data_IF_610583475147
#
_entry.id   IF_610583475147
#
_cell.length_a   1.000
_cell.length_b   1.000
_cell.length_c   1.000
_cell.angle_alpha   90.00
_cell.angle_beta   90.00
_cell.angle_gamma   90.00
#
_symmetry.space_group_name_H-M   'P 1'
#
loop_
_entity.id
_entity.type
_entity.pdbx_description
1 polymer ?
#
# COMPACT_ATOMS: atom_id res chain seq x y z
N UNK A 1 -7.23 -16.48 -29.87
CA UNK A 1 -6.15 -15.88 -28.29
C UNK A 1 -6.86 -15.01 -27.54
N UNK A 2 -7.11 -14.99 -26.43
CA UNK A 2 -7.65 -13.47 -25.40
C UNK A 2 -6.53 -12.60 -25.52
N UNK A 3 -6.45 -11.38 -26.10
CA UNK A 3 -5.08 -10.42 -25.49
C UNK A 3 -5.04 -10.20 -24.49
N UNK A 4 -3.40 -10.17 -24.36
CA UNK A 4 -2.88 -10.16 -23.36
C UNK A 4 -2.69 -8.71 -22.41
N UNK A 5 -3.13 -8.17 -21.46
CA UNK A 5 -2.53 -6.81 -20.76
C UNK A 5 -1.70 -6.53 -20.68
N UNK A 6 -1.10 -5.46 -21.31
CA UNK A 6 -0.24 -4.84 -21.05
C UNK A 6 0.10 -4.38 -20.08
N UNK A 7 1.26 -4.19 -19.10
CA UNK A 7 1.62 -3.89 -17.99
C UNK A 7 3.01 -2.69 -18.33
N UNK A 8 3.07 -1.95 -17.77
CA UNK A 8 4.43 -1.15 -17.38
C UNK A 8 4.55 -0.90 -15.94
N UNK A 9 5.81 -1.38 -15.63
CA UNK A 9 6.08 -1.03 -14.32
C UNK A 9 7.00 0.48 -13.98
N UNK A 10 6.74 1.17 -13.30
CA UNK A 10 6.99 2.48 -12.81
C UNK A 10 7.91 2.89 -11.59
N UNK A 11 8.82 2.85 -11.55
CA UNK A 11 9.23 2.48 -9.99
C UNK A 11 9.89 0.86 -10.03
N UNK A 12 11.23 0.82 -9.86
CA UNK A 12 11.68 -0.72 -9.63
C UNK A 12 12.39 -1.05 -8.25
N UNK A 13 11.50 -0.24 -7.06
CA UNK A 13 12.01 -0.49 -5.62
C UNK A 13 11.92 -1.78 -5.31
N UNK A 14 12.05 -2.49 -4.38
CA UNK A 14 11.36 -3.80 -3.43
C UNK A 14 10.34 -4.15 -3.81
N UNK A 15 8.74 -3.60 -3.80
CA UNK A 15 7.86 -3.69 -3.81
C UNK A 15 7.57 -3.57 -5.50
N UNK A 16 8.58 -2.87 -6.60
CA UNK A 16 8.39 -3.12 -7.72
C UNK A 16 8.36 -4.21 -7.77
N UNK A 17 10.15 -4.53 -7.64
CA UNK A 17 10.46 -6.06 -8.48
C UNK A 17 9.95 -6.60 -7.84
N UNK A 18 8.95 -6.59 -6.86
CA UNK A 18 8.08 -8.10 -6.72
C UNK A 18 6.89 -8.30 -7.35
N UNK A 19 6.16 -6.61 -7.58
CA UNK A 19 5.35 -6.72 -8.59
C UNK A 19 5.58 -7.37 -9.94
N UNK A 20 6.68 -7.13 -10.12
CA UNK A 20 7.09 -7.59 -12.11
C UNK A 20 7.05 -9.23 -11.57
N UNK A 21 7.77 -9.60 -10.47
CA UNK A 21 8.13 -11.58 -10.81
C UNK A 21 6.94 -12.07 -10.66
N UNK A 22 5.58 -11.20 -9.96
CA UNK A 22 4.41 -11.68 -9.75
C UNK A 22 3.68 -11.78 -11.28
N UNK A 23 3.55 -10.50 -12.03
CA UNK A 23 3.61 -10.23 -12.84
C UNK A 23 3.93 -11.35 -14.20
N UNK A 24 5.19 -11.49 -14.07
CA UNK A 24 5.72 -12.65 -15.18
C UNK A 24 5.17 -14.07 -14.67
N UNK A 25 4.42 -14.35 -13.79
CA UNK A 25 3.76 -15.34 -13.48
C UNK A 25 2.73 -15.50 -14.44
N UNK A 26 1.93 -14.29 -14.91
CA UNK A 26 0.51 -14.51 -15.29
C UNK A 26 0.48 -14.33 -16.67
N UNK A 27 0.06 -15.75 -16.93
CA UNK A 27 -0.24 -15.71 -18.42
C UNK A 27 -0.94 -14.87 -19.38
N UNK A 28 -1.43 -14.14 -18.78
CA UNK A 28 -2.62 -13.06 -19.40
C UNK A 28 -1.91 -11.84 -19.30
N UNK A 29 -0.36 -11.55 -18.78
CA UNK A 29 -0.08 -9.91 -19.19
C UNK A 29 1.37 -10.15 -19.72
N UNK A 30 1.42 -9.16 -20.21
CA UNK A 30 2.81 -8.68 -21.21
C UNK A 30 3.69 -7.93 -19.97
N UNK A 31 4.60 -7.72 -19.80
CA UNK A 31 5.52 -6.90 -19.09
C UNK A 31 6.03 -5.68 -20.63
N UNK A 32 5.74 -4.46 -20.88
CA UNK A 32 5.90 -4.13 -22.20
C UNK A 32 6.80 -2.67 -22.17
N UNK A 33 7.25 -2.69 -20.73
CA UNK A 33 8.08 -1.88 -20.34
C UNK A 33 8.26 -1.34 -18.43
N UNK A 34 9.42 -0.95 -18.53
CA UNK A 34 9.99 -0.53 -17.06
C UNK A 34 11.10 0.75 -16.60
N UNK A 35 11.36 1.79 -15.66
CA UNK A 35 10.58 3.07 -15.95
C UNK A 35 11.47 2.98 -14.27
N UNK A 36 12.51 3.69 -14.04
CA UNK A 36 13.30 4.13 -12.84
C UNK A 36 13.79 5.27 -12.94
N UNK A 37 14.25 5.95 -11.97
CA UNK A 37 15.08 6.86 -12.04
C UNK A 37 16.55 6.59 -11.76
N UNK A 38 16.87 5.36 -11.05
CA UNK A 38 18.11 5.00 -10.45
C UNK A 38 19.18 4.47 -11.87
N UNK A 39 20.13 5.16 -12.01
CA UNK A 39 21.29 5.38 -12.96
C UNK A 39 21.60 3.78 -12.96
N UNK A 40 21.63 3.21 -11.67
CA UNK A 40 22.26 1.84 -11.97
C UNK A 40 21.29 0.56 -12.30
N UNK A 41 20.19 1.13 -13.06
CA UNK A 41 19.71 0.16 -13.05
C UNK A 41 19.22 0.46 -14.79
N UNK A 42 19.10 1.53 -15.28
CA UNK A 42 18.91 2.36 -16.61
C UNK A 42 20.00 1.49 -17.75
N UNK A 43 19.07 1.02 -18.33
CA UNK A 43 19.43 0.23 -19.84
C UNK A 43 19.78 -1.26 -19.47
N UNK A 44 19.65 -1.57 -18.08
CA UNK A 44 19.56 -3.14 -18.05
C UNK A 44 18.19 -3.87 -18.29
N UNK A 45 18.62 -5.12 -18.44
CA UNK A 45 17.11 -5.87 -18.81
C UNK A 45 16.42 -6.27 -17.27
N UNK A 46 15.04 -5.85 -17.39
CA UNK A 46 14.57 -5.87 -16.17
C UNK A 46 14.60 -7.31 -15.15
N UNK A 47 15.04 -8.49 -15.74
CA UNK A 47 15.26 -9.47 -15.30
C UNK A 47 16.47 -9.33 -14.10
N UNK A 48 17.60 -9.13 -14.87
CA UNK A 48 18.46 -8.95 -13.87
C UNK A 48 18.24 -7.80 -12.97
N UNK A 49 17.79 -6.94 -13.34
CA UNK A 49 17.56 -5.79 -12.18
C UNK A 49 16.59 -6.43 -11.05
N UNK A 50 15.95 -7.05 -11.06
CA UNK A 50 14.98 -7.79 -9.99
C UNK A 50 15.57 -9.62 -9.80
N UNK A 51 16.56 -9.57 -10.07
CA UNK A 51 17.54 -10.74 -9.77
C UNK A 51 16.54 -11.53 -10.06
N UNK A 52 16.04 -11.99 -11.63
CA UNK A 52 15.59 -13.20 -11.79
C UNK A 52 16.48 -14.43 -12.40
N UNK A 53 16.07 -15.65 -12.03
CA UNK A 53 17.40 -16.57 -13.24
C UNK A 53 16.68 -16.80 -14.36
N UNK A 54 15.81 -16.93 -14.55
CA UNK A 54 14.88 -17.87 -15.88
C UNK A 54 15.15 -16.33 -17.40
N UNK A 55 16.62 -15.97 -16.95
CA UNK A 55 17.32 -15.26 -18.37
C UNK A 55 16.67 -13.91 -18.37
N UNK A 56 17.28 -13.38 -19.72
CA UNK A 56 16.42 -12.05 -20.19
C UNK A 56 15.24 -11.86 -20.71
N UNK A 57 14.51 -10.99 -20.10
CA UNK A 57 13.32 -10.86 -20.70
C UNK A 57 12.87 -9.75 -21.68
N UNK A 58 13.95 -9.09 -22.18
CA UNK A 58 14.02 -8.14 -23.03
C UNK A 58 13.29 -6.49 -22.93
N UNK A 59 13.25 -6.51 -21.84
CA UNK A 59 12.25 -5.34 -21.29
C UNK A 59 13.72 -4.41 -20.44
N UNK A 60 13.88 -3.51 -21.28
CA UNK A 60 15.16 -2.70 -20.38
C UNK A 60 14.60 -2.00 -19.26
N UNK A 61 15.28 -1.28 -18.55
CA UNK A 61 14.71 -0.46 -17.58
C UNK A 61 15.20 0.83 -18.24
N UNK A 62 14.73 2.34 -18.57
CA UNK A 62 14.63 3.24 -18.67
C UNK A 62 14.23 4.50 -18.03
N UNK A 63 15.51 5.56 -17.63
CA UNK A 63 15.07 6.74 -17.18
C UNK A 63 13.91 7.83 -17.80
N UNK A 64 13.74 7.58 -19.30
CA UNK A 64 12.85 8.34 -20.18
C UNK A 64 11.46 7.69 -19.98
N UNK A 65 10.58 8.31 -18.92
CA UNK A 65 9.20 7.64 -18.84
C UNK A 65 8.43 8.02 -19.74
N UNK A 66 8.48 9.16 -20.67
CA UNK A 66 7.63 9.73 -21.63
C UNK A 66 7.54 8.46 -23.02
N UNK A 67 9.10 8.03 -23.52
CA UNK A 67 9.13 7.55 -23.79
C UNK A 67 8.89 6.21 -23.90
N UNK A 68 8.52 5.31 -22.60
CA UNK A 68 8.20 4.24 -21.84
C UNK A 68 7.01 4.29 -21.99
N UNK A 69 5.96 5.12 -21.64
CA UNK A 69 4.75 5.41 -21.09
C UNK A 69 3.77 5.61 -23.10
N UNK A 70 4.46 6.17 -23.43
CA UNK A 70 4.01 6.32 -25.99
C UNK A 70 3.94 4.83 -26.13
N UNK A 71 4.70 3.40 -25.46
CA UNK A 71 4.35 1.75 -25.83
C UNK A 71 2.73 1.62 -25.64
N UNK A 72 2.10 2.61 -24.72
CA UNK A 72 0.48 2.08 -24.44
C UNK A 72 0.25 0.93 -23.87
N UNK A 73 0.03 1.11 -22.83
CA UNK A 73 -0.15 -0.12 -22.22
C UNK A 73 -1.66 -0.20 -21.50
N UNK A 74 -2.23 -1.29 -21.20
CA UNK A 74 -3.18 -1.18 -20.51
C UNK A 74 -3.51 -0.63 -19.42
N UNK A 75 -2.70 -1.18 -18.52
CA UNK A 75 -2.13 -0.39 -17.05
C UNK A 75 -0.78 -0.25 -16.72
N UNK A 76 -0.52 0.83 -15.84
CA UNK A 76 1.15 1.10 -15.52
C UNK A 76 0.91 0.56 -13.53
N UNK A 77 1.91 0.23 -13.07
CA UNK A 77 1.87 -0.79 -12.19
C UNK A 77 3.24 0.34 -11.06
N UNK A 78 2.60 1.39 -10.55
CA UNK A 78 3.01 2.92 -9.89
C UNK A 78 3.86 2.27 -8.46
N UNK A 79 5.32 2.64 -8.64
CA UNK A 79 5.39 2.01 -6.93
C UNK A 79 6.66 3.64 -6.99
N UNK A 80 6.61 4.36 -6.79
CA UNK A 80 7.83 5.00 -6.53
C UNK A 80 8.26 5.97 -5.13
N UNK A 81 6.71 6.57 -4.78
CA UNK A 81 6.85 6.86 -3.15
C UNK A 81 5.29 7.01 -2.61
N UNK A 82 5.92 7.21 -1.44
CA UNK A 82 4.04 7.15 -0.58
C UNK A 82 3.56 8.63 -0.41
N UNK A 83 4.42 9.78 -0.74
CA UNK A 83 3.90 11.11 -1.05
C UNK A 83 2.80 11.39 -2.16
N UNK A 84 1.79 11.90 -2.18
CA UNK A 84 1.23 11.75 -3.51
C UNK A 84 1.38 13.43 -3.96
N UNK A 85 2.00 14.76 -3.48
CA UNK A 85 2.40 15.69 -4.17
C UNK A 85 3.73 15.13 -5.33
N UNK A 86 4.44 14.65 -4.57
CA UNK A 86 6.13 14.30 -5.10
C UNK A 86 5.60 13.33 -6.09
N UNK A 87 4.32 12.48 -6.58
CA UNK A 87 4.19 11.77 -7.57
C UNK A 87 3.18 12.24 -8.96
N UNK A 88 2.21 13.23 -8.33
CA UNK A 88 1.44 14.21 -9.22
C UNK A 88 1.55 14.09 -10.97
N UNK A 89 2.86 14.10 -10.85
CA UNK A 89 3.04 14.41 -12.58
C UNK A 89 3.50 12.98 -13.10
N UNK A 90 4.00 12.29 -12.69
CA UNK A 90 3.83 10.87 -12.88
C UNK A 90 2.40 10.41 -12.71
N UNK A 91 1.44 10.32 -12.16
CA UNK A 91 0.24 9.67 -12.32
C UNK A 91 -0.29 10.41 -13.44
N UNK A 92 -0.34 11.71 -13.32
CA UNK A 92 -0.91 12.68 -14.67
C UNK A 92 -0.40 12.34 -16.36
N UNK A 93 1.27 11.90 -16.16
CA UNK A 93 1.87 11.36 -17.37
C UNK A 93 1.20 10.14 -17.77
N UNK A 94 1.26 9.26 -16.79
CA UNK A 94 0.39 7.82 -16.90
C UNK A 94 -1.09 7.90 -17.49
N UNK A 95 -2.06 8.68 -17.04
CA UNK A 95 -3.25 9.24 -17.09
C UNK A 95 -3.35 9.65 -19.12
N UNK A 96 -2.40 10.80 -19.38
CA UNK A 96 -2.36 11.16 -20.54
C UNK A 96 -2.30 10.65 -21.66
N UNK A 97 -1.31 9.39 -21.25
CA UNK A 97 -1.25 8.46 -22.38
C UNK A 97 -2.70 7.21 -22.76
N UNK A 98 -3.42 7.36 -21.79
CA UNK A 98 -4.90 6.06 -21.37
C UNK A 98 -4.73 5.22 -20.83
N UNK A 99 -3.58 4.53 -20.13
CA UNK A 99 -3.16 3.75 -19.31
C UNK A 99 -4.11 3.57 -17.77
N UNK A 100 -4.90 3.06 -17.20
CA UNK A 100 -4.87 2.83 -16.14
C UNK A 100 -3.74 2.78 -15.12
N UNK A 101 -4.01 3.03 -14.07
CA UNK A 101 -2.49 2.99 -13.12
C UNK A 101 -3.12 2.21 -11.88
N UNK A 102 -2.28 1.55 -11.18
CA UNK A 102 -2.33 1.14 -9.97
C UNK A 102 -0.90 1.13 -8.84
N UNK A 103 -1.54 2.19 -8.08
CA UNK A 103 -0.11 3.00 -7.54
C UNK A 103 -0.15 2.47 -6.00
N UNK A 104 0.84 2.32 -5.36
CA UNK A 104 1.39 1.94 -3.93
C UNK A 104 1.60 3.09 -3.00
N UNK A 105 1.19 4.11 -3.77
CA UNK A 105 1.26 5.18 -2.90
C UNK A 105 0.40 5.95 -1.79
N UNK A 106 0.55 5.76 -0.74
CA UNK A 106 0.04 5.27 0.30
C UNK A 106 -1.08 6.66 0.50
N UNK A 107 -1.19 8.09 0.61
CA UNK A 107 -1.58 8.97 0.35
C UNK A 107 -2.51 8.71 -0.34
N UNK A 108 -2.48 8.26 -1.88
CA UNK A 108 -3.41 7.89 -2.91
C UNK A 108 -4.49 7.15 -2.41
N UNK A 109 -4.37 6.07 -1.47
CA UNK A 109 -5.21 5.26 -0.96
C UNK A 109 -6.68 5.63 -1.11
N UNK A 110 -6.38 6.90 0.05
CA UNK A 110 -7.94 7.88 -0.04
C UNK A 110 -7.55 9.37 0.41
N UNK A 111 -7.43 10.15 -0.57
CA UNK A 111 -7.02 11.35 -0.66
C UNK A 111 -7.37 12.32 -0.29
N UNK A 112 -8.82 12.34 -0.17
CA UNK A 112 -10.32 13.28 -0.33
C UNK A 112 -10.14 14.45 1.30
N UNK A 113 -10.06 13.58 2.13
CA UNK A 113 -9.34 14.68 3.05
C UNK A 113 -7.95 15.19 2.88
N UNK A 114 -7.03 14.60 3.38
CA UNK A 114 -6.02 15.02 3.25
C UNK A 114 -5.42 16.00 2.06
N UNK A 115 -5.80 15.75 1.01
CA UNK A 115 -5.65 16.38 -0.51
C UNK A 115 -6.60 16.13 -1.59
N UNK A 116 -7.64 16.99 -0.92
CA UNK A 116 -8.66 17.08 -1.80
C UNK A 116 -8.75 18.18 -3.02
N UNK A 117 -7.30 18.70 -3.32
CA UNK A 117 -7.55 19.48 -4.71
C UNK A 117 -6.34 18.50 -5.31
N UNK A 118 -6.07 17.52 -5.05
CA UNK A 118 -5.41 16.74 -5.97
C UNK A 118 -5.49 15.83 -6.62
N UNK A 119 -6.67 14.94 -5.43
CA UNK A 119 -7.44 14.19 -5.51
C UNK A 119 -8.43 14.45 -7.01
N UNK A 120 -8.91 15.67 -6.85
CA UNK A 120 -10.03 16.46 -7.76
C UNK A 120 -9.52 16.05 -9.31
N UNK A 121 -8.14 17.01 -9.32
CA UNK A 121 -7.27 17.18 -10.36
C UNK A 121 -7.05 15.55 -11.16
N UNK A 122 -6.81 14.94 -10.31
CA UNK A 122 -6.55 13.37 -10.55
C UNK A 122 -7.73 12.78 -11.42
N UNK A 123 -8.77 12.80 -10.68
CA UNK A 123 -10.37 12.32 -10.79
C UNK A 123 -10.40 12.24 -12.24
N UNK A 124 -10.36 14.33 -11.96
CA UNK A 124 -10.95 15.08 -13.76
C UNK A 124 -10.00 14.22 -14.47
N UNK A 125 -8.30 14.34 -14.20
CA UNK A 125 -7.53 13.75 -15.71
C UNK A 125 -7.85 12.27 -15.94
N UNK A 126 -8.08 11.26 -15.36
CA UNK A 126 -8.35 10.15 -15.58
C UNK A 126 -10.19 9.92 -16.21
N UNK A 127 -11.22 10.89 -16.10
CA UNK A 127 -12.20 11.08 -16.78
C UNK A 127 -12.18 11.05 -18.08
N UNK A 128 -11.33 12.53 -18.09
CA UNK A 128 -11.15 12.98 -19.79
C UNK A 128 -10.35 12.15 -20.32
N UNK A 129 -9.52 10.95 -19.56
CA UNK A 129 -8.65 10.43 -20.74
C UNK A 129 -9.25 9.04 -20.47
N UNK A 130 -10.30 9.02 -20.47
CA UNK A 130 -11.71 7.32 -19.90
C UNK A 130 -10.98 6.28 -19.38
N UNK A 131 -9.57 6.32 -18.98
CA UNK A 131 -9.21 5.21 -17.64
C UNK A 131 -9.34 5.60 -16.02
N UNK A 132 -8.90 5.05 -14.97
CA UNK A 132 -9.28 4.44 -13.78
C UNK A 132 -8.02 4.55 -13.32
N UNK A 133 -7.68 4.85 -11.78
CA UNK A 133 -6.70 5.04 -11.00
C UNK A 133 -7.12 4.21 -9.46
N UNK A 134 -5.96 3.92 -9.11
CA UNK A 134 -6.14 3.28 -7.58
C UNK A 134 -5.10 3.66 -6.50
N UNK A 135 -5.19 4.29 -5.69
CA UNK A 135 -3.92 3.72 -4.45
C UNK A 135 -4.52 2.36 -3.33
N UNK A 136 -3.46 1.56 -3.46
CA UNK A 136 -3.64 0.27 -3.41
C UNK A 136 -3.00 -0.32 -2.27
N UNK A 137 -2.88 -1.16 -1.32
CA UNK A 137 -1.57 -1.84 -0.75
C UNK A 137 -2.27 -2.80 0.07
N UNK A 138 -1.19 -3.46 1.13
CA UNK A 138 -1.53 -3.94 2.30
C UNK A 138 -2.08 -3.58 3.04
N UNK A 139 -1.45 -1.85 3.37
CA UNK A 139 -1.82 -1.04 4.54
C UNK A 139 -1.02 0.58 4.20
N UNK A 140 -2.16 1.47 4.08
CA UNK A 140 -3.38 1.27 3.34
C UNK A 140 -3.84 0.50 2.16
N UNK A 141 -4.74 0.39 2.17
CA UNK A 141 -5.22 -0.33 0.69
C UNK A 141 -6.30 -1.51 0.80
N UNK A 142 -5.86 -2.53 1.92
CA UNK A 142 -6.45 -4.23 2.09
C UNK A 142 -7.15 -4.17 3.75
N UNK A 143 -6.22 -4.63 4.84
CA UNK A 143 -6.22 -5.07 5.81
C UNK A 143 -6.68 -3.89 6.86
N UNK A 144 -6.36 -2.90 6.74
CA UNK A 144 -7.11 -2.00 8.00
C UNK A 144 -8.63 -1.28 7.51
N UNK A 145 -8.77 -1.41 5.83
CA UNK A 145 -10.00 -0.53 5.22
C UNK A 145 -10.33 -2.01 4.34
N UNK A 146 -10.17 -2.24 3.49
CA UNK A 146 -10.72 -2.78 2.66
C UNK A 146 -11.27 -3.99 3.12
N UNK A 147 -10.63 -4.60 4.17
CA UNK A 147 -11.27 -6.09 5.06
C UNK A 147 -12.52 -5.54 6.00
N UNK A 148 -12.11 -4.31 6.75
CA UNK A 148 -12.69 -3.84 7.65
C UNK A 148 -14.56 -3.44 6.75
N UNK A 149 -14.52 -3.09 5.81
CA UNK A 149 -15.66 -2.48 4.60
C UNK A 149 -16.15 -3.90 4.63
N UNK A 150 -15.80 -4.91 3.94
CA UNK A 150 -15.99 -6.10 3.38
C UNK A 150 -16.74 -6.93 4.68
N UNK A 151 -16.05 -7.33 5.56
CA UNK A 151 -16.51 -7.65 6.69
C UNK A 151 -17.94 -7.24 7.20
N UNK A 152 -17.98 -5.49 7.30
CA UNK A 152 -19.33 -5.26 7.10
C UNK A 152 -20.47 -5.24 6.51
N UNK A 153 -20.20 -6.23 5.32
CA UNK A 153 -21.59 -6.57 4.50
C UNK A 153 -22.27 -7.20 4.75
N UNK A 154 -21.66 -8.08 5.91
CA UNK A 154 -22.87 -8.99 6.79
C UNK A 154 -23.56 -8.46 8.14
N UNK A 155 -23.61 -6.87 8.26
CA UNK A 155 -24.17 -6.50 9.57
C UNK A 155 -24.74 -5.63 9.08
N UNK A 156 -26.35 -5.41 9.81
CA UNK A 156 -27.38 -4.44 9.65
C UNK A 156 -26.80 -3.20 10.24
N UNK A 157 -26.11 -3.05 11.22
CA UNK A 157 -25.90 -1.73 11.73
C UNK A 157 -23.55 -2.04 12.32
N UNK A 158 -23.24 -1.24 11.52
CA UNK A 158 -22.21 -0.96 12.69
C UNK A 158 -21.85 0.53 13.61
N UNK A 159 -21.67 0.47 14.95
CA UNK A 159 -21.42 1.58 15.45
C UNK A 159 -20.22 1.93 16.28
N UNK A 160 -18.92 0.83 15.57
CA UNK A 160 -17.75 1.04 16.02
C UNK A 160 -17.04 -0.13 15.36
N UNK A 161 -15.56 0.16 14.79
CA UNK A 161 -14.69 -0.20 14.34
C UNK A 161 -13.28 -0.41 14.65
N UNK A 162 -12.71 -1.51 14.68
CA UNK A 162 -11.75 -1.14 15.15
C UNK A 162 -10.31 -2.75 14.65
N UNK A 163 -9.59 -1.40 13.66
CA UNK A 163 -8.60 -2.57 12.74
C UNK A 163 -6.92 -2.61 13.97
N UNK A 164 -6.41 -3.91 14.30
CA UNK A 164 -5.19 -3.91 14.76
C UNK A 164 -4.21 -5.03 14.11
N UNK A 165 -2.96 -4.14 13.43
CA UNK A 165 -1.80 -4.85 12.66
C UNK A 165 -0.85 -4.75 13.51
N UNK A 166 0.03 -6.11 14.03
CA UNK A 166 1.26 -6.27 14.98
C UNK A 166 1.95 -7.52 13.70
N UNK A 167 3.02 -6.76 13.07
CA UNK A 167 4.00 -6.95 12.76
C UNK A 167 5.21 -7.11 13.35
N UNK A 168 5.71 -8.63 13.36
CA UNK A 168 7.22 -8.71 13.33
C UNK A 168 8.45 -8.26 12.18
N UNK A 169 9.46 -7.38 12.60
CA UNK A 169 9.84 -6.87 11.68
C UNK A 169 11.51 -7.08 12.12
N UNK A 170 11.85 -8.46 12.52
CA UNK A 170 12.86 -8.97 12.66
C UNK A 170 13.93 -9.66 11.64
N UNK A 171 12.49 -10.18 10.42
CA UNK A 171 12.99 -10.46 9.19
C UNK A 171 13.02 -9.44 7.99
N UNK A 172 13.01 -8.39 8.99
CA UNK A 172 12.50 -7.49 7.54
C UNK A 172 14.10 -6.85 6.79
N UNK A 173 14.30 -6.83 6.12
CA UNK A 173 15.79 -5.63 5.43
C UNK A 173 16.07 -4.63 6.67
N UNK A 174 17.52 -4.14 6.67
CA UNK A 174 17.31 -3.19 7.65
C UNK A 174 17.27 -2.03 7.26
N UNK A 175 16.96 -1.48 6.21
CA UNK A 175 16.16 0.04 6.06
C UNK A 175 14.87 -0.07 6.17
N UNK A 176 14.16 -1.03 6.78
CA UNK A 176 12.97 -1.09 7.64
C UNK A 176 13.30 -0.95 8.84
N UNK A 177 14.10 -1.51 9.53
CA UNK A 177 14.66 -1.56 10.54
C UNK A 177 14.62 -0.63 11.56
N UNK A 178 16.00 -0.18 10.32
CA UNK A 178 15.71 1.34 11.15
C UNK A 178 14.86 2.75 10.71
N UNK A 179 13.73 2.35 9.66
CA UNK A 179 12.91 3.20 9.19
C UNK A 179 11.76 3.39 10.57
N UNK A 180 11.67 1.68 11.13
CA UNK A 180 10.67 2.04 12.61
C UNK A 180 11.35 2.65 13.42
N UNK A 181 12.64 2.81 13.73
CA UNK A 181 13.50 3.61 14.53
C UNK A 181 14.28 2.11 15.45
N UNK A 182 14.56 0.79 15.15
CA UNK A 182 14.81 -0.28 15.77
C UNK A 182 16.40 0.14 16.28
N UNK A 183 16.94 -0.12 17.46
CA UNK A 183 17.97 0.23 17.91
C UNK A 183 18.20 1.83 18.56
N UNK A 184 17.43 2.66 18.16
CA UNK A 184 17.79 4.21 18.82
C UNK A 184 17.43 4.16 20.17
N UNK A 185 17.71 5.28 21.02
CA UNK A 185 17.04 5.51 22.49
C UNK A 185 15.53 6.15 22.01
N UNK A 186 15.03 6.34 23.11
CA UNK A 186 13.12 7.08 22.76
C UNK A 186 13.34 8.62 22.60
N UNK A 187 14.49 9.02 23.21
CA UNK A 187 14.64 10.46 22.74
C UNK A 187 14.94 10.88 21.34
N UNK A 188 15.88 9.85 20.73
CA UNK A 188 16.28 10.02 19.39
C UNK A 188 15.41 9.48 18.28
N UNK A 189 13.94 8.74 18.72
CA UNK A 189 13.06 8.89 17.79
C UNK A 189 11.68 9.53 18.06
N UNK A 190 11.73 10.03 19.30
CA UNK A 190 10.76 11.47 19.27
C UNK A 190 11.20 12.25 18.36
N UNK A 191 12.42 12.47 18.90
CA UNK A 191 13.19 13.30 17.67
C UNK A 191 12.65 13.50 15.71
N UNK A 192 12.71 11.93 15.65
CA UNK A 192 12.61 12.01 14.28
C UNK A 192 10.99 11.78 13.88
N UNK A 193 10.35 11.34 15.12
CA UNK A 193 8.57 11.81 14.46
C UNK A 193 8.17 12.75 14.34
N UNK A 194 8.83 13.78 15.48
CA UNK A 194 8.49 15.61 15.34
C UNK A 194 9.34 15.79 13.77
N UNK A 195 10.14 15.55 13.36
CA UNK A 195 10.59 15.48 12.46
C UNK A 195 9.68 14.67 10.88
N UNK A 196 9.00 14.00 10.92
CA UNK A 196 8.52 13.32 10.27
C UNK A 196 8.86 12.23 9.64
N UNK A 197 10.22 11.96 10.00
CA UNK A 197 11.37 10.90 9.57
C UNK A 197 10.75 9.56 9.76
N UNK A 198 9.86 9.17 10.76
CA UNK A 198 9.63 7.81 11.42
C UNK A 198 8.16 8.18 11.10
N UNK A 199 7.66 7.11 10.27
CA UNK A 199 6.15 7.15 10.44
C UNK A 199 5.96 6.40 9.12
N UNK A 200 4.20 5.50 9.64
CA UNK A 200 4.28 4.52 8.95
C UNK A 200 2.31 5.56 7.96
N UNK A 201 3.01 5.79 6.69
CA UNK A 201 2.30 6.13 5.95
C UNK A 201 0.47 5.82 5.71
N UNK A 202 -0.61 6.21 6.15
CA UNK A 202 -2.10 6.06 5.38
C UNK A 202 -2.88 5.65 6.33
N UNK A 203 -2.44 5.92 7.73
CA UNK A 203 -4.02 5.44 8.72
C UNK A 203 -4.90 6.20 8.69
N UNK A 204 -4.44 7.08 8.70
CA UNK A 204 -5.47 8.59 8.30
C UNK A 204 -6.63 8.24 7.39
N UNK A 205 -5.87 8.02 6.43
CA UNK A 205 -6.50 7.65 5.37
C UNK A 205 -7.14 6.50 4.75
N UNK A 206 -6.78 5.04 5.56
CA UNK A 206 -7.50 4.11 6.02
C UNK A 206 -8.84 4.63 7.17
N UNK A 207 -8.97 5.64 8.19
CA UNK A 207 -9.70 5.52 8.87
C UNK A 207 -10.79 6.60 8.16
N UNK A 208 -10.66 7.28 7.20
CA UNK A 208 -11.33 8.10 6.50
C UNK A 208 -11.98 7.16 5.27
N UNK A 209 -11.43 6.17 4.74
CA UNK A 209 -12.19 5.45 4.15
C UNK A 209 -13.27 4.43 4.87
N UNK A 210 -12.86 4.15 6.03
CA UNK A 210 -14.03 3.28 6.68
C UNK A 210 -15.06 4.11 7.12
N UNK A 211 -15.15 5.23 7.81
CA UNK A 211 -15.93 6.20 8.15
C UNK A 211 -17.01 6.10 7.37
N UNK A 212 -16.14 6.96 5.80
CA UNK A 212 -17.17 6.86 4.77
C UNK A 212 -17.60 5.79 4.50
N UNK A 213 -16.91 4.87 4.36
CA UNK A 213 -17.95 3.57 3.82
C UNK A 213 -18.98 2.83 4.68
N UNK A 214 -19.14 3.11 5.82
CA UNK A 214 -19.80 2.59 6.85
C UNK A 214 -20.56 3.77 7.48
N UNK A 215 -20.84 4.85 7.18
CA UNK A 215 -21.73 5.89 6.93
C UNK A 215 -21.48 6.58 8.55
N UNK A 216 -19.91 6.41 9.39
CA UNK A 216 -19.75 6.52 10.43
C UNK A 216 -19.47 8.13 10.15
N UNK A 217 -20.04 9.53 10.75
CA UNK A 217 -19.77 10.62 11.17
C UNK A 217 -18.69 10.81 11.88
N UNK A 218 -17.46 11.09 11.27
CA UNK A 218 -15.98 11.00 11.22
C UNK A 218 -16.04 12.77 11.36
N UNK A 219 -15.70 13.49 12.57
CA UNK A 219 -16.04 14.91 12.88
C UNK A 219 -13.76 15.42 12.73
N UNK A 220 -13.25 14.37 13.44
CA UNK A 220 -11.94 14.40 13.73
C UNK A 220 -11.09 13.25 13.66
N UNK A 221 -9.67 13.15 13.13
CA UNK A 221 -8.91 11.91 12.93
C UNK A 221 -7.75 12.56 13.84
N UNK A 222 -7.92 11.60 14.98
CA UNK A 222 -5.99 11.92 15.45
C UNK A 222 -5.71 10.75 15.44
N UNK A 223 -3.77 11.15 15.42
CA UNK A 223 -2.42 10.40 15.19
C UNK A 223 -1.69 10.26 16.07
N UNK A 224 -0.97 9.32 17.14
CA UNK A 224 -0.35 9.05 17.66
C UNK A 224 0.55 8.19 17.30
N UNK A 225 2.32 8.42 17.02
CA UNK A 225 3.61 8.03 17.18
C UNK A 225 3.92 7.84 18.37
N UNK A 226 4.16 6.04 18.97
CA UNK A 226 4.90 6.31 20.08
C UNK A 226 5.82 4.86 19.55
N UNK A 227 6.78 5.26 20.19
CA UNK A 227 8.13 4.26 20.66
C UNK A 227 7.62 2.59 21.25
N UNK A 228 7.85 1.87 20.36
CA UNK A 228 7.46 0.54 21.30
C UNK A 228 9.07 -0.38 21.33
N UNK A 229 9.12 -0.12 22.95
CA UNK A 229 11.02 -0.13 24.15
C UNK A 229 11.03 -1.64 24.33
N UNK A 230 11.88 -2.26 23.69
CA UNK A 230 12.23 -3.53 24.07
C UNK A 230 12.60 -3.73 25.52
N UNK A 231 11.90 -4.67 26.14
CA UNK A 231 12.06 -5.26 27.74
C UNK A 231 12.93 -6.06 27.59
N UNK A 232 13.78 -7.19 26.43
CA UNK A 232 15.01 -7.61 26.93
C UNK A 232 15.52 -7.27 25.68
N UNK A 233 16.62 -8.62 25.52
CA UNK A 233 17.46 -8.27 24.19
C UNK A 233 16.82 -8.58 23.03
N UNK A 234 16.97 -8.23 21.68
CA UNK A 234 16.49 -9.07 20.51
C UNK A 234 17.54 -8.66 19.92
N UNK A 235 17.62 -9.73 18.99
CA UNK A 235 19.03 -10.17 17.63
C UNK A 235 18.18 -10.24 16.42
N UNK A 236 18.38 -9.52 15.62
CA UNK A 236 18.06 -9.56 14.11
C UNK A 236 19.42 -10.13 13.40
N UNK A 237 19.44 -10.53 12.12
CA UNK A 237 20.04 -10.85 11.19
C UNK A 237 20.89 -8.85 10.90
N UNK A 238 20.75 -8.14 11.24
CA UNK A 238 21.11 -6.97 11.18
C UNK A 238 21.61 -5.99 11.54
N UNK A 239 21.21 -5.93 12.89
CA UNK A 239 21.00 -5.30 14.71
C UNK A 239 20.67 -5.92 15.66
N UNK A 240 21.42 -5.13 16.88
CA UNK A 240 20.90 -5.93 18.43
C UNK A 240 20.36 -4.75 18.84
N UNK A 241 19.00 -4.53 19.38
CA UNK A 241 18.34 -3.91 20.43
C UNK A 241 18.56 -4.33 21.75
N UNK A 242 18.87 -3.19 22.68
CA UNK A 242 19.10 -3.55 23.74
C UNK A 242 17.93 -3.57 24.74
N UNK A 243 17.85 -3.76 26.11
CA UNK A 243 16.56 -3.43 26.75
C UNK A 243 16.99 -1.98 27.33
N UNK A 244 15.68 -1.42 27.23
CA UNK A 244 15.21 0.20 26.91
C UNK A 244 15.23 1.15 25.63
N UNK A 245 16.06 0.17 24.60
CA UNK A 245 15.56 0.60 23.59
C UNK A 245 14.77 0.36 22.80
N UNK A 246 14.32 1.12 21.65
CA UNK A 246 13.29 1.35 20.46
C UNK A 246 13.51 -0.19 19.92
N UNK A 247 12.78 -0.94 20.11
CA UNK A 247 12.54 -1.85 19.42
C UNK A 247 11.58 -1.66 17.83
N UNK A 248 10.75 -0.70 18.30
CA UNK A 248 9.90 -0.14 16.47
C UNK A 248 8.54 0.67 17.16
N UNK A 249 7.97 1.09 16.04
CA UNK A 249 7.02 2.01 16.16
C UNK A 249 5.53 1.01 16.58
N UNK A 250 4.70 1.74 17.24
CA UNK A 250 3.41 2.00 17.98
C UNK A 250 2.66 3.10 17.25
N UNK A 251 1.83 3.14 16.42
CA UNK A 251 1.18 3.93 15.92
C UNK A 251 -0.31 3.87 15.90
N UNK A 252 -1.07 4.69 16.54
CA UNK A 252 -2.82 4.65 16.67
C UNK A 252 -3.46 5.78 15.78
N UNK A 253 -4.64 5.59 15.00
CA UNK A 253 -4.97 6.54 14.18
C UNK A 253 -6.91 6.35 14.86
N UNK A 254 -7.37 7.40 15.55
CA UNK A 254 -8.44 7.13 16.08
C UNK A 254 -9.78 8.28 15.17
N UNK A 255 -11.01 8.01 14.51
CA UNK A 255 -11.58 8.10 13.77
C UNK A 255 -12.83 9.00 14.94
N UNK A 256 -13.05 10.11 15.98
CA UNK A 256 -14.17 10.58 16.47
C UNK A 256 -15.48 11.38 15.55
N UNK A 257 -16.47 11.21 16.65
CA UNK A 257 -17.65 12.49 16.55
C UNK A 257 -17.84 12.73 17.71
N UNK A 258 -17.94 13.97 17.93
CA UNK A 258 -18.51 14.40 19.16
C UNK A 258 -17.27 14.30 20.63
N UNK A 259 -15.89 13.60 19.98
CA UNK A 259 -15.25 13.36 21.27
C UNK A 259 -15.13 11.97 21.45
N UNK A 260 -16.31 11.09 21.08
CA UNK A 260 -16.28 9.80 20.81
C UNK A 260 -16.21 9.11 19.96
N UNK A 261 -15.17 8.01 20.64
CA UNK A 261 -14.49 7.17 19.21
C UNK A 261 -15.38 5.53 19.29
N UNK A 262 -15.34 6.21 17.33
CA UNK A 262 -16.25 5.14 16.23
C UNK A 262 -14.94 4.29 15.73
N UNK A 263 -13.89 4.75 15.40
CA UNK A 263 -13.13 3.94 14.63
C UNK A 263 -11.66 4.24 15.44
N UNK A 264 -10.98 2.83 15.06
CA UNK A 264 -9.65 2.75 15.88
C UNK A 264 -8.82 1.80 15.06
N UNK A 265 -7.42 1.98 14.91
CA UNK A 265 -6.92 2.11 14.08
C UNK A 265 -5.46 1.56 14.88
N UNK A 266 -5.17 0.39 15.01
CA UNK A 266 -3.64 0.79 15.46
C UNK A 266 -2.38 -0.53 14.90
N UNK A 267 -1.26 -0.27 14.46
CA UNK A 267 -0.03 -0.78 13.84
C UNK A 267 1.08 -0.92 14.64
N UNK A 268 1.05 -2.26 15.26
CA UNK A 268 2.48 -2.50 15.87
C UNK A 268 3.37 -3.18 14.97
N UNK A 269 4.90 -2.31 15.01
CA UNK A 269 5.48 -2.38 13.60
C UNK A 269 7.21 -2.53 14.53
N UNK A 270 7.40 -4.06 14.78
CA UNK A 270 8.93 -3.78 15.85
C UNK A 270 9.70 -4.97 15.88
N UNK A 271 10.91 -5.17 15.75
CA UNK A 271 11.56 -6.42 16.02
C UNK A 271 11.53 -7.09 17.45
N UNK A 272 11.22 -8.50 17.08
CA UNK A 272 10.76 -9.53 18.65
C UNK A 272 9.32 -9.67 18.94
N UNK A 273 8.51 -9.45 18.22
CA UNK A 273 7.20 -9.67 18.10
C UNK A 273 6.88 -11.24 18.05
N UNK A 274 6.15 -11.38 19.21
CA UNK A 274 6.07 -12.46 19.50
C UNK A 274 4.61 -13.22 19.24
N UNK A 275 3.67 -12.00 18.60
CA UNK A 275 2.28 -12.52 18.53
C UNK A 275 1.70 -11.95 17.06
N UNK A 276 2.86 -11.94 16.16
CA UNK A 276 2.64 -11.16 15.02
C UNK A 276 0.69 -11.30 14.44
N UNK A 277 -0.25 -10.50 13.98
CA UNK A 277 -1.37 -10.88 14.09
C UNK A 277 -2.10 -9.42 13.00
N UNK A 278 -3.12 -9.73 12.04
CA UNK A 278 -4.17 -8.91 11.55
C UNK A 278 -5.74 -9.07 12.27
N UNK A 279 -6.04 -8.25 13.26
CA UNK A 279 -7.10 -8.54 13.10
C UNK A 279 -8.47 -7.59 13.22
N UNK A 280 -9.54 -6.81 12.88
CA UNK A 280 -10.61 -6.48 12.90
C UNK A 280 -12.08 -7.34 14.07
N UNK A 281 -12.54 -5.91 14.24
CA UNK A 281 -13.37 -6.12 15.39
C UNK A 281 -14.63 -5.02 14.56
N UNK A 282 -15.92 -5.49 14.39
CA UNK A 282 -16.73 -4.78 14.33
C UNK A 282 -18.17 -4.98 15.51
N UNK A 283 -18.52 -3.86 16.09
CA UNK A 283 -19.09 -3.49 17.38
C UNK A 283 -20.51 -3.15 16.66
N UNK A 284 -21.53 -4.02 16.54
CA UNK A 284 -23.37 -3.21 16.34
C UNK A 284 -24.10 -4.95 15.83
N UNK A 285 -24.59 -4.85 14.82
CA UNK A 285 -25.67 -6.02 15.12
C UNK A 285 -25.40 -7.17 13.31
N UNK A 286 -25.12 -7.88 13.83
CA UNK A 286 -24.59 -8.43 14.84
C UNK A 286 -22.57 -7.96 14.77
N UNK A 287 -22.24 -8.31 16.00
CA UNK A 287 -20.75 -8.02 15.99
C UNK A 287 -20.03 -8.82 15.50
N UNK A 288 -18.88 -9.16 15.12
CA UNK A 288 -18.07 -9.84 14.50
C UNK A 288 -16.38 -9.50 14.54
N UNK A 289 -15.71 -10.33 14.78
CA UNK A 289 -14.47 -10.56 15.27
C UNK A 289 -13.73 -11.63 13.73
N UNK A 290 -12.91 -11.36 13.65
CA UNK A 290 -11.97 -11.49 12.63
C UNK A 290 -10.19 -11.89 12.94
N UNK A 291 -9.50 -12.89 13.01
CA UNK A 291 -8.12 -13.14 13.41
C UNK A 291 -7.59 -13.41 12.45
N UNK A 292 -6.31 -13.14 11.69
CA UNK A 292 -5.09 -13.34 10.69
C UNK A 292 -4.49 -13.81 11.54
N UNK A 293 -4.08 -14.83 11.76
CA UNK A 293 -2.74 -15.26 12.92
C UNK A 293 -1.25 -15.14 11.83
N UNK A 294 -0.68 -15.08 12.51
CA UNK A 294 0.73 -14.27 12.02
C UNK A 294 1.33 -13.45 11.33
N UNK A 295 -0.59 -12.52 10.51
CA UNK A 295 -0.37 -11.18 9.97
C UNK A 295 -0.48 -11.43 8.55
N UNK A 296 -0.33 -10.43 7.56
CA UNK A 296 -0.28 -10.14 6.70
C UNK A 296 1.38 -9.88 6.60
N UNK A 297 2.04 -10.61 5.38
CA UNK A 297 3.53 -10.05 5.29
C UNK A 297 3.66 -9.11 4.32
N UNK A 298 4.46 -7.73 4.33
CA UNK A 298 3.71 -6.32 3.97
C UNK A 298 4.29 -6.33 2.73
N UNK A 299 5.48 -6.92 2.25
CA UNK A 299 5.69 -6.47 0.79
C UNK A 299 5.36 -7.83 -0.15
N UNK A 300 5.24 -8.94 0.03
CA UNK A 300 4.46 -10.31 -0.22
C UNK A 300 3.24 -9.08 -0.60
N UNK A 301 2.06 -8.88 0.33
CA UNK A 301 0.56 -8.76 0.79
C UNK A 301 0.42 -7.42 0.02
N UNK A 302 1.50 -6.43 -0.14
CA UNK A 302 1.41 -5.14 -0.90
C UNK A 302 1.29 -5.73 -2.81
N UNK A 303 2.37 -6.29 -2.75
CA UNK A 303 2.82 -6.35 -3.87
C UNK A 303 1.23 -7.53 -4.73
N UNK A 304 0.61 -8.39 -3.94
CA UNK A 304 -0.21 -9.20 -4.31
C UNK A 304 -1.41 -8.45 -4.78
N UNK A 305 -1.73 -7.55 -3.79
CA UNK A 305 -2.98 -6.88 -3.55
C UNK A 305 -3.03 -5.57 -4.91
N UNK A 306 -1.96 -5.17 -5.05
CA UNK A 306 -1.51 -4.26 -6.12
C UNK A 306 -2.01 -5.01 -7.78
N UNK A 307 -1.16 -6.43 -7.74
CA UNK A 307 -1.32 -7.00 -9.05
C UNK A 307 -2.90 -7.87 -9.28
N UNK A 308 -3.36 -7.91 -8.59
CA UNK A 308 -4.51 -8.65 -8.19
C UNK A 308 -5.50 -7.50 -8.24
N UNK A 309 -5.70 -6.37 -8.19
CA UNK A 309 -6.12 -5.10 -8.25
C UNK A 309 -6.41 -4.60 -10.32
N UNK A 310 -5.47 -5.79 -10.73
CA UNK A 310 -5.35 -5.25 -12.47
C UNK A 310 -6.81 -5.41 -13.26
N UNK A 311 -7.24 -6.87 -12.78
CA UNK A 311 -8.54 -6.93 -13.46
C UNK A 311 -9.77 -6.14 -12.96
N UNK A 312 -9.82 -5.69 -11.65
CA UNK A 312 -10.69 -4.76 -11.34
C UNK A 312 -11.07 -3.08 -11.81
N UNK A 313 -9.91 -2.56 -11.91
CA UNK A 313 -8.97 -1.47 -12.77
C UNK A 313 -9.41 -1.39 -13.87
N UNK A 314 -8.88 -2.33 -14.45
CA UNK A 314 -9.84 -2.18 -16.46
C UNK A 314 -11.01 -2.10 -16.46
N UNK A 315 -12.01 -2.77 -15.66
CA UNK A 315 -13.01 -2.89 -15.67
C UNK A 315 -14.39 -1.66 -15.09
N UNK A 316 -13.58 -0.78 -14.22
CA UNK A 316 -13.87 0.04 -13.09
C UNK A 316 -14.20 1.52 -14.22
N UNK A 317 -15.10 2.45 -13.57
CA UNK A 317 -15.75 3.30 -14.59
C UNK A 317 -14.64 4.49 -14.07
N UNK A 318 -14.10 5.32 -15.23
CA UNK A 318 -13.14 6.56 -15.52
C UNK A 318 -13.13 7.21 -14.28
N UNK A 319 -11.85 7.52 -13.36
CA UNK A 319 -11.73 8.88 -12.71
C UNK A 319 -10.63 7.88 -11.39
N UNK A 320 -10.59 9.03 -10.30
CA UNK A 320 -9.98 8.00 -9.46
C UNK A 320 -10.99 7.63 -8.44
N UNK A 321 -10.14 5.79 -7.89
CA UNK A 321 -10.92 5.07 -7.76
C UNK A 321 -10.35 4.53 -6.36
N UNK A 322 -11.06 4.02 -5.22
CA UNK A 322 -10.32 3.66 -3.61
C UNK A 322 -10.87 2.04 -4.25
N UNK A 323 -9.67 1.40 -3.13
CA UNK A 323 -9.74 -0.09 -2.78
C UNK A 323 -11.64 -0.46 -2.76
N UNK A 324 -12.04 0.20 -2.19
CA UNK A 324 -13.14 -0.08 -1.86
C UNK A 324 -14.71 0.31 -2.80
N UNK A 325 -14.04 0.88 -4.09
CA UNK A 325 -15.06 0.73 -5.38
C UNK A 325 -14.53 -0.53 -6.08
N UNK A 326 -13.57 -1.15 -6.14
CA UNK A 326 -13.15 -2.12 -6.57
C UNK A 326 -13.75 -3.87 -5.86
N UNK A 327 -13.75 -4.42 -7.06
CA UNK A 327 -14.29 -6.16 -6.50
C UNK A 327 -12.30 -7.10 -6.95
N UNK A 328 -12.01 -6.31 -5.72
CA UNK A 328 -10.52 -6.76 -5.68
C UNK A 328 -10.76 -8.70 -5.31
N UNK A 329 -10.32 -9.16 -6.20
CA UNK A 329 -10.44 -10.88 -6.00
C UNK A 329 -8.71 -11.35 -6.18
N UNK A 330 -8.57 -12.37 -6.60
CA UNK A 330 -7.57 -13.31 -6.49
C UNK A 330 -7.24 -13.30 -8.10
N UNK A 331 -6.34 -12.80 -9.04
CA UNK A 331 -5.98 -12.85 -10.03
C UNK A 331 -5.05 -14.37 -10.30
N UNK A 332 -5.77 -15.28 -11.29
CA UNK A 332 -4.88 -16.24 -11.44
C UNK A 332 -3.62 -16.40 -12.06
N UNK A 333 -3.31 -16.98 -12.16
CA UNK A 333 -1.69 -17.18 -13.00
C UNK A 333 -2.39 -17.96 -14.13
N UNK A 334 -3.37 -18.78 -14.61
CA UNK A 334 -3.77 -19.01 -15.80
C UNK A 334 -4.91 -18.38 -16.25
N UNK A 335 -5.59 -18.27 -17.05
CA UNK A 335 -6.83 -17.96 -17.03
C UNK A 335 -8.19 -18.48 -16.72
N UNK A 336 -8.92 -18.43 -16.00
CA UNK A 336 -10.18 -19.67 -15.84
C UNK A 336 -10.63 -20.26 -17.23
N UNK A 337 -11.22 -20.77 -17.84
CA UNK A 337 -11.17 -21.53 -18.90
C UNK A 337 -13.02 -21.45 -19.05
#
# INVERSE_FOLDING_TARGET
MRKKIRAIQYGIGPIGASIVKLLKEKESVDVVGAIDADPAKIGRDLADVVGASDGPWGVKVSGDARGVLDQSADVVMHTTSSSLPKVMDQLLACLDVGSCVVSTCEELSYPYRTHPELAAKLDKAAKESGVALVGTGVNPGFVMDKLVITLAAVSQRVEHAKALRIVDASERRLPLQKKIGAGMSVEEFREKVKEGIIKHVGLPESVAMVADSLGLRVDEITETIEPKVASERVQTEFLTVEPGQVAGVHQIARGLSEGKELIYMELQMYVGATDPADSVELKGLPNISLVIPGGSHGDIATASVAVNSIPAILEAQSGLRTSRDLAIGFFPAKPLK
#
